data_IF_107585800743
#
_entry.id   IF_107585800743
#
_cell.length_a   1.000
_cell.length_b   1.000
_cell.length_c   1.000
_cell.angle_alpha   90.00
_cell.angle_beta   90.00
_cell.angle_gamma   90.00
#
_symmetry.space_group_name_H-M   'P 1'
#
loop_
_entity.id
_entity.type
_entity.pdbx_description
1 polymer ?
#
# COMPACT_ATOMS: atom_id res chain seq x y z
N UNK A 1 -16.04 23.87 -15.46
CA UNK A 1 -16.34 23.47 -13.91
C UNK A 1 -15.23 24.49 -13.51
N UNK A 2 -15.48 25.30 -12.51
CA UNK A 2 -14.81 26.38 -11.48
C UNK A 2 -14.20 25.08 -10.38
N UNK A 3 -13.16 24.91 -10.45
CA UNK A 3 -12.74 24.43 -8.91
C UNK A 3 -12.76 25.30 -8.02
N UNK A 4 -13.23 24.95 -6.79
CA UNK A 4 -12.77 25.69 -5.76
C UNK A 4 -11.65 25.75 -5.27
N UNK A 5 -10.70 27.12 -4.45
CA UNK A 5 -9.36 26.72 -3.79
C UNK A 5 -9.35 25.66 -3.17
N UNK A 6 -9.83 24.86 -2.26
CA UNK A 6 -9.81 23.82 -1.45
C UNK A 6 -9.31 22.40 -2.43
N UNK A 7 -10.11 22.04 -3.70
CA UNK A 7 -9.86 21.68 -4.72
C UNK A 7 -8.30 21.66 -5.60
N UNK A 8 -8.04 22.46 -5.61
CA UNK A 8 -6.68 23.32 -6.08
C UNK A 8 -5.27 22.92 -5.18
N UNK A 9 -5.81 23.34 -3.82
CA UNK A 9 -4.88 23.23 -2.62
C UNK A 9 -4.95 21.27 -2.52
N UNK A 10 -5.51 20.94 -2.67
CA UNK A 10 -5.94 19.30 -2.69
C UNK A 10 -4.76 18.65 -3.64
N UNK A 11 -5.23 19.15 -4.88
CA UNK A 11 -4.58 18.61 -6.32
C UNK A 11 -3.17 18.96 -6.05
N UNK A 12 -2.96 20.08 -5.82
CA UNK A 12 -1.36 20.48 -5.87
C UNK A 12 -0.14 20.08 -5.10
N UNK A 13 -0.86 19.23 -3.23
CA UNK A 13 -0.70 18.70 -2.44
C UNK A 13 -0.29 17.08 -3.10
N UNK A 14 -1.63 16.95 -3.66
CA UNK A 14 -1.44 15.57 -4.08
C UNK A 14 -0.24 14.96 -5.25
N UNK A 15 -0.10 16.17 -6.49
CA UNK A 15 1.04 16.28 -7.36
C UNK A 15 1.98 16.21 -6.53
N UNK A 16 2.46 17.25 -5.49
CA UNK A 16 3.73 16.89 -5.40
C UNK A 16 4.01 16.03 -3.98
N UNK A 17 3.21 15.40 -3.56
CA UNK A 17 3.66 13.67 -2.94
C UNK A 17 3.62 12.79 -3.84
N UNK A 18 2.59 12.95 -4.68
CA UNK A 18 3.23 11.59 -5.98
C UNK A 18 4.39 12.15 -6.54
N UNK A 19 4.93 12.72 -7.17
CA UNK A 19 6.32 13.47 -7.33
C UNK A 19 7.61 12.84 -6.70
N UNK A 20 7.01 13.35 -5.29
CA UNK A 20 8.07 12.45 -3.97
C UNK A 20 8.26 11.16 -3.71
N UNK A 21 7.20 10.67 -4.32
CA UNK A 21 6.60 8.93 -4.16
C UNK A 21 7.94 8.18 -5.14
N UNK A 22 7.53 8.97 -6.23
CA UNK A 22 7.93 8.66 -7.63
C UNK A 22 9.66 8.48 -7.79
N UNK A 23 10.28 9.95 -7.11
CA UNK A 23 11.90 9.72 -7.35
C UNK A 23 12.44 9.15 -6.07
N UNK A 24 11.76 8.77 -4.89
CA UNK A 24 12.11 8.13 -3.91
C UNK A 24 11.33 6.97 -3.62
N UNK A 25 10.50 6.11 -3.71
CA UNK A 25 9.69 5.27 -3.43
C UNK A 25 9.92 4.48 -2.24
N UNK A 26 9.08 4.62 -1.09
CA UNK A 26 9.72 3.75 -0.15
C UNK A 26 9.84 2.55 0.04
N UNK A 27 10.87 2.21 0.34
CA UNK A 27 11.40 0.98 0.73
C UNK A 27 11.32 0.52 1.88
N UNK A 28 10.26 -0.35 2.64
CA UNK A 28 10.34 -0.89 4.07
C UNK A 28 11.51 -2.20 3.88
N UNK A 29 11.51 -2.59 5.26
CA UNK A 29 12.61 -3.74 5.26
C UNK A 29 13.71 -3.53 5.79
N UNK A 30 14.41 -4.71 5.41
CA UNK A 30 15.80 -4.70 5.68
C UNK A 30 16.13 -5.94 6.17
N UNK A 31 16.85 -6.38 6.57
CA UNK A 31 17.70 -7.40 6.91
C UNK A 31 17.41 -7.30 8.50
N UNK A 32 16.67 -8.54 8.94
CA UNK A 32 15.73 -9.03 10.57
C UNK A 32 14.68 -8.16 10.77
N UNK A 33 14.56 -6.83 9.77
CA UNK A 33 13.47 -6.15 9.78
C UNK A 33 12.14 -6.87 9.27
N UNK A 34 10.91 -6.92 10.63
CA UNK A 34 9.51 -7.21 9.88
C UNK A 34 8.81 -6.31 9.38
N UNK A 35 8.05 -6.99 7.80
CA UNK A 35 7.02 -5.93 7.70
C UNK A 35 5.60 -6.65 7.38
N UNK A 36 4.57 -6.43 7.86
CA UNK A 36 3.27 -7.13 7.90
C UNK A 36 2.41 -6.45 6.12
N UNK A 37 1.95 -7.34 5.61
CA UNK A 37 1.03 -7.11 4.80
C UNK A 37 -0.04 -7.44 4.92
N UNK A 38 -1.26 -6.43 4.25
CA UNK A 38 -3.01 -6.95 4.24
C UNK A 38 -3.11 -7.02 3.43
N UNK A 39 -4.43 -7.26 2.77
CA UNK A 39 -5.21 -7.39 1.73
C UNK A 39 -6.36 -6.77 1.46
N UNK A 40 -6.56 -5.52 0.89
CA UNK A 40 -7.90 -4.96 0.79
C UNK A 40 -8.44 -4.89 -0.26
N UNK A 41 -10.02 -5.41 -0.45
CA UNK A 41 -10.40 -5.09 -1.14
C UNK A 41 -11.68 -3.68 -0.99
N UNK A 42 -11.17 -2.53 -2.04
CA UNK A 42 -12.04 -1.67 -1.66
C UNK A 42 -13.40 -1.53 -3.26
N UNK A 43 -14.08 -1.81 -2.34
CA UNK A 43 -15.45 -2.42 -3.32
C UNK A 43 -16.59 -1.02 -3.17
N UNK A 44 -17.92 -1.11 -3.41
CA UNK A 44 -18.86 -0.04 -3.94
C UNK A 44 -19.35 0.87 -2.57
N UNK A 45 -19.38 -0.09 -1.41
CA UNK A 45 -19.57 -0.13 0.03
C UNK A 45 -18.87 0.58 0.61
N UNK A 46 -19.47 1.88 1.08
CA UNK A 46 -18.87 3.06 2.04
C UNK A 46 -18.67 2.55 3.61
N UNK A 47 -17.49 2.53 4.04
CA UNK A 47 -17.11 2.43 5.18
C UNK A 47 -18.05 3.47 6.25
N UNK A 48 -19.20 3.26 6.87
CA UNK A 48 -19.87 3.71 7.63
C UNK A 48 -20.92 4.66 7.07
N UNK A 49 -21.46 4.45 5.71
CA UNK A 49 -21.85 5.14 4.72
C UNK A 49 -21.08 6.79 4.22
N UNK A 50 -20.40 6.94 4.65
CA UNK A 50 -19.16 8.16 4.52
C UNK A 50 -18.42 8.10 3.25
N UNK A 51 -18.46 8.74 2.78
CA UNK A 51 -16.39 9.18 1.52
C UNK A 51 -17.45 9.33 0.23
N UNK A 52 -15.97 8.93 -0.88
CA UNK A 52 -16.09 8.46 -1.91
C UNK A 52 -16.42 7.38 -2.33
N UNK A 53 -17.48 6.77 -3.04
CA UNK A 53 -17.88 5.17 -3.35
C UNK A 53 -16.41 4.80 -4.59
N UNK A 54 -16.09 4.30 -4.62
CA UNK A 54 -14.86 3.80 -6.25
C UNK A 54 -15.71 3.56 -6.69
N UNK A 55 -15.83 3.78 -8.45
CA UNK A 55 -16.24 3.49 -9.29
C UNK A 55 -15.83 1.99 -10.07
N UNK A 56 -15.30 1.41 -9.46
CA UNK A 56 -15.03 -0.27 -9.73
C UNK A 56 -14.59 -0.85 -8.36
N UNK A 57 -14.19 -2.33 -8.20
CA UNK A 57 -13.34 -2.74 -7.77
C UNK A 57 -12.04 -2.76 -7.87
N UNK A 58 -10.91 -2.49 -6.42
CA UNK A 58 -10.10 -1.67 -6.44
C UNK A 58 -9.18 -3.11 -5.61
N UNK A 59 -8.80 -3.81 -5.93
CA UNK A 59 -7.33 -4.30 -4.86
C UNK A 59 -6.26 -3.66 -4.73
N UNK A 60 -6.13 -3.68 -3.13
CA UNK A 60 -5.06 -2.49 -2.61
C UNK A 60 -3.93 -3.85 -1.42
N UNK A 61 -2.70 -3.13 -2.15
CA UNK A 61 -1.89 -4.25 -1.11
C UNK A 61 -1.25 -3.10 0.06
N UNK A 62 -1.43 -3.16 1.20
CA UNK A 62 -1.14 -2.72 2.61
C UNK A 62 -0.45 -3.17 3.12
N UNK A 63 1.55 -2.33 3.07
CA UNK A 63 2.57 -2.90 3.68
C UNK A 63 2.93 -2.01 5.08
N UNK A 64 3.31 -2.50 6.14
CA UNK A 64 3.82 -1.99 7.46
C UNK A 64 4.79 -2.24 7.83
N UNK A 65 5.96 -1.35 8.25
CA UNK A 65 7.13 -1.84 8.15
C UNK A 65 7.37 -1.31 10.07
N UNK A 66 7.42 -3.01 11.09
CA UNK A 66 7.12 -2.78 12.15
C UNK A 66 8.36 -2.29 12.72
N UNK A 67 9.87 -2.14 12.18
CA UNK A 67 10.71 -2.26 12.60
C UNK A 67 10.78 -0.58 13.11
N UNK A 68 10.67 0.20 13.02
CA UNK A 68 10.09 1.83 12.94
C UNK A 68 9.50 2.27 13.72
N UNK A 69 9.54 3.08 14.88
CA UNK A 69 8.42 3.99 15.61
C UNK A 69 8.94 5.70 14.69
N UNK A 70 7.68 6.14 13.88
CA UNK A 70 6.56 5.50 13.76
C UNK A 70 6.44 5.02 12.47
N UNK A 71 5.19 3.79 12.56
CA UNK A 71 5.60 3.08 11.44
C UNK A 71 5.46 3.59 10.33
N UNK A 72 6.30 2.75 8.91
CA UNK A 72 6.04 3.72 7.66
C UNK A 72 4.96 2.47 7.00
N UNK A 73 3.93 3.39 6.54
CA UNK A 73 2.74 2.64 5.86
C UNK A 73 3.25 2.77 4.38
N UNK A 74 3.08 1.47 3.55
CA UNK A 74 2.77 1.58 1.89
C UNK A 74 2.06 1.24 1.72
N UNK A 75 1.31 1.75 0.22
CA UNK A 75 0.00 1.44 -0.44
C UNK A 75 -0.05 1.40 -1.87
N UNK A 76 -0.20 0.07 -2.22
CA UNK A 76 -0.40 -0.19 -3.65
C UNK A 76 -1.68 -0.80 -3.85
N UNK A 77 -1.97 -0.13 -5.02
CA UNK A 77 -2.98 -0.78 -6.15
C UNK A 77 -2.66 -1.61 -7.16
N UNK A 78 -3.42 -2.72 -6.68
CA UNK A 78 -2.87 -3.82 -8.03
C UNK A 78 -4.34 -4.24 -8.91
N UNK A 79 -3.71 -4.97 -10.50
CA UNK A 79 -5.10 -5.48 -11.30
C UNK A 79 -5.60 -6.69 -10.49
N UNK A 80 -4.81 -7.45 -10.15
CA UNK A 80 -5.25 -8.56 -9.07
C UNK A 80 -4.66 -9.34 -8.05
N UNK A 81 -5.28 -10.04 -6.66
CA UNK A 81 -4.75 -10.78 -6.04
C UNK A 81 -3.88 -11.76 -6.34
N UNK A 82 -3.97 -12.53 -7.24
CA UNK A 82 -3.22 -14.06 -7.40
C UNK A 82 -1.34 -13.46 -7.20
N UNK A 83 -1.04 -14.50 -6.72
CA UNK A 83 0.15 -14.61 -6.22
C UNK A 83 1.27 -14.33 -7.56
N UNK A 84 0.75 -14.67 -8.35
CA UNK A 84 2.07 -14.48 -9.89
C UNK A 84 1.94 -12.64 -9.93
N UNK A 85 0.73 -11.89 -9.69
CA UNK A 85 0.62 -10.35 -9.65
C UNK A 85 1.54 -9.55 -8.33
N UNK A 86 1.03 -10.71 -6.87
CA UNK A 86 1.79 -10.10 -5.88
C UNK A 86 3.23 -10.40 -5.70
N UNK A 87 3.52 -11.65 -5.97
CA UNK A 87 5.03 -12.02 -5.29
C UNK A 87 6.06 -11.15 -6.36
N UNK A 88 5.90 -10.86 -7.28
CA UNK A 88 6.70 -9.85 -8.15
C UNK A 88 6.28 -8.26 -7.74
N UNK A 89 5.69 -7.72 -7.57
CA UNK A 89 5.15 -6.56 -6.31
C UNK A 89 6.30 -6.40 -5.45
N UNK A 90 5.97 -7.35 -4.23
CA UNK A 90 6.74 -7.62 -3.23
C UNK A 90 8.01 -7.72 -3.32
N UNK A 91 8.51 -8.57 -4.04
CA UNK A 91 9.95 -8.49 -4.76
C UNK A 91 10.66 -7.07 -5.23
N UNK A 92 9.98 -6.28 -5.43
CA UNK A 92 10.40 -5.07 -5.86
C UNK A 92 10.09 -3.55 -5.05
N UNK A 93 9.54 -4.02 -3.61
CA UNK A 93 8.92 -3.20 -3.11
C UNK A 93 9.64 -3.39 -1.60
N UNK A 94 10.04 -4.28 -1.48
CA UNK A 94 10.88 -4.86 0.27
C UNK A 94 12.47 -4.70 -0.20
N UNK A 95 12.86 -4.48 0.84
CA UNK A 95 15.07 -4.47 1.09
C UNK A 95 15.44 -5.81 1.13
N UNK A 96 16.59 -6.14 0.51
CA UNK A 96 17.02 -7.62 0.71
C UNK A 96 17.08 -7.74 2.87
N UNK A 97 16.75 -9.35 2.81
CA UNK A 97 16.49 -10.08 4.61
C UNK A 97 15.42 -9.60 5.05
N UNK A 98 14.51 -8.97 4.44
CA UNK A 98 13.21 -8.45 5.20
C UNK A 98 12.29 -10.20 5.12
N UNK A 99 11.74 -9.58 6.65
CA UNK A 99 11.05 -10.64 7.00
C UNK A 99 9.56 -10.44 7.12
N UNK A 100 8.47 -11.21 5.91
CA UNK A 100 7.53 -10.69 5.64
C UNK A 100 6.29 -11.52 6.40
N UNK A 101 5.62 -11.21 7.24
CA UNK A 101 4.02 -11.30 7.79
C UNK A 101 3.36 -11.43 6.52
N UNK A 102 2.45 -12.49 6.17
CA UNK A 102 1.20 -11.88 5.41
C UNK A 102 0.39 -12.30 6.45
N UNK A 103 -0.89 -11.34 6.74
CA UNK A 103 -1.72 -10.95 7.19
C UNK A 103 -3.34 -11.25 6.62
N UNK A 104 -2.88 -12.63 6.24
CA UNK A 104 -4.62 -12.83 5.61
C UNK A 104 -5.65 -13.48 6.85
N UNK A 105 -6.73 -12.82 6.74
CA UNK A 105 -8.05 -13.13 7.73
C UNK A 105 -8.12 -14.89 8.24
N UNK A 106 -7.55 -15.42 7.31
CA UNK A 106 -8.06 -16.91 7.66
C UNK A 106 -5.81 -17.87 7.94
N UNK A 107 -4.72 -17.22 7.57
CA UNK A 107 -3.86 -17.80 7.22
C UNK A 107 -2.71 -16.64 7.58
N UNK A 108 -1.60 -16.74 8.66
CA UNK A 108 -0.45 -16.42 8.75
C UNK A 108 0.63 -16.74 7.41
N UNK A 109 1.16 -16.01 6.48
CA UNK A 109 2.27 -16.95 5.81
C UNK A 109 3.87 -16.11 6.25
N UNK A 110 4.71 -16.73 6.53
CA UNK A 110 6.28 -15.69 6.55
C UNK A 110 7.10 -16.21 5.56
N UNK A 111 7.64 -15.40 4.64
CA UNK A 111 8.62 -15.29 3.86
C UNK A 111 9.65 -14.07 4.01
N UNK A 112 10.71 -14.83 3.34
CA UNK A 112 12.11 -14.15 3.67
C UNK A 112 12.58 -13.83 1.88
N UNK A 113 12.75 -12.53 1.93
CA UNK A 113 13.16 -12.09 0.45
C UNK A 113 14.67 -11.97 0.64
N UNK A 114 15.38 -12.72 -0.02
CA UNK A 114 16.55 -13.08 -0.63
C UNK A 114 17.17 -11.05 -1.20
#
# INVERSE_FOLDING_TARGET
MHQNTVCKIFYDLRERISHNIEQDPPKPGGQGIVCQIDESLFCHKQKYHRGRVPNALVWVFGIVDTGVKQARGFIQIVLNKSAETLIPTMANVFRPGTIIIVISGRRIGIFMNE
#
